data_IF_018670229677
#
_entry.id   IF_018670229677
#
_cell.length_a   1.000
_cell.length_b   1.000
_cell.length_c   1.000
_cell.angle_alpha   90.00
_cell.angle_beta   90.00
_cell.angle_gamma   90.00
#
_symmetry.space_group_name_H-M   'P 1'
#
loop_
_entity.id
_entity.type
_entity.pdbx_description
1 polymer ?
#
# COMPACT_ATOMS: atom_id res chain seq x y z
N UNK A 1 1.45 4.89 19.40
CA UNK A 1 0.30 4.80 18.40
C UNK A 1 0.59 5.96 18.02
N UNK A 2 0.47 6.23 16.56
CA UNK A 2 0.83 7.35 15.38
C UNK A 2 -0.56 7.74 15.20
N UNK A 3 -0.56 8.75 15.59
CA UNK A 3 -2.01 9.74 16.02
C UNK A 3 -1.61 10.92 15.21
N UNK A 4 -2.44 11.14 13.92
CA UNK A 4 -2.61 12.08 12.67
C UNK A 4 -4.36 13.09 12.82
N UNK A 5 -4.07 14.19 12.79
CA UNK A 5 -5.20 14.99 13.23
C UNK A 5 -6.33 15.11 11.94
N UNK A 6 -5.55 14.64 10.73
CA UNK A 6 -6.50 14.67 9.57
C UNK A 6 -6.13 12.64 9.26
N UNK A 7 -7.45 12.00 8.93
CA UNK A 7 -7.41 11.03 8.23
C UNK A 7 -6.97 11.19 6.71
N UNK A 8 -6.16 9.47 7.18
CA UNK A 8 -5.26 9.13 6.11
C UNK A 8 -6.48 8.80 5.04
N UNK A 9 -5.89 9.48 3.27
CA UNK A 9 -6.72 8.56 2.01
C UNK A 9 -6.86 7.09 2.31
N UNK A 10 -5.82 6.36 2.98
CA UNK A 10 -5.60 5.13 2.74
C UNK A 10 -6.64 4.53 3.51
N UNK A 11 -7.37 5.17 4.49
CA UNK A 11 -8.38 4.73 5.17
C UNK A 11 -9.68 4.44 4.28
N UNK A 12 -10.09 5.14 2.96
CA UNK A 12 -10.95 4.78 2.66
C UNK A 12 -10.21 4.83 1.16
N UNK A 13 -9.53 4.86 0.46
CA UNK A 13 -9.12 4.92 -0.78
C UNK A 13 -9.72 3.45 -1.54
N UNK A 14 -9.63 3.58 -2.85
CA UNK A 14 -10.63 2.97 -3.74
C UNK A 14 -9.55 1.66 -4.33
N UNK A 15 -9.95 0.55 -4.60
CA UNK A 15 -9.18 -1.01 -4.97
C UNK A 15 -9.70 -1.37 -5.56
N UNK A 16 -9.08 -1.96 -6.62
CA UNK A 16 -9.41 -3.40 -7.59
C UNK A 16 -9.18 -4.76 -7.02
N UNK A 17 -10.23 -5.48 -7.34
CA UNK A 17 -9.37 -6.89 -6.70
C UNK A 17 -8.72 -7.40 -8.35
N UNK A 18 -7.82 -8.52 -7.49
CA UNK A 18 -6.61 -9.23 -8.14
C UNK A 18 -6.63 -10.63 -8.22
N UNK A 19 -6.83 -10.90 -7.17
CA UNK A 19 -6.90 -12.72 -6.80
C UNK A 19 -7.78 -12.71 -5.52
N UNK A 20 -7.83 -13.57 -4.73
CA UNK A 20 -8.32 -14.32 -3.73
C UNK A 20 -8.82 -12.62 -2.65
N UNK A 21 -8.11 -12.36 -1.37
CA UNK A 21 -8.41 -11.52 -0.76
C UNK A 21 -6.90 -10.67 -1.21
N UNK A 22 -6.55 -10.50 -2.02
CA UNK A 22 -5.83 -9.56 -2.43
C UNK A 22 -6.39 -8.45 -3.84
N UNK A 23 -6.35 -7.21 -3.10
CA UNK A 23 -6.07 -6.16 -4.09
C UNK A 23 -5.00 -5.53 -4.48
N UNK A 24 -5.35 -4.23 -5.29
CA UNK A 24 -4.72 -3.12 -5.52
C UNK A 24 -4.85 -1.70 -5.12
N UNK A 25 -4.31 -0.91 -5.02
CA UNK A 25 -4.80 0.38 -5.26
C UNK A 25 -5.09 1.01 -6.36
N UNK A 26 -6.42 2.02 -6.04
CA UNK A 26 -6.59 2.25 -7.54
C UNK A 26 -6.70 3.75 -7.54
N UNK A 27 -5.99 4.71 -8.55
CA UNK A 27 -5.83 6.44 -8.46
C UNK A 27 -4.86 6.67 -7.19
N UNK A 28 -4.10 6.00 -7.08
CA UNK A 28 -3.16 6.11 -5.71
C UNK A 28 -1.44 6.28 -6.38
N UNK A 29 -0.45 7.24 -6.00
CA UNK A 29 0.67 7.49 -6.37
C UNK A 29 1.50 6.51 -5.88
N UNK A 30 1.35 5.62 -5.01
CA UNK A 30 2.30 5.01 -4.77
C UNK A 30 1.76 3.29 -4.85
N UNK A 31 1.93 2.81 -6.03
CA UNK A 31 0.87 1.56 -6.40
C UNK A 31 1.03 0.63 -5.66
N UNK A 32 0.18 -0.32 -4.85
CA UNK A 32 0.48 -1.51 -3.71
C UNK A 32 -0.41 -2.52 -3.71
N UNK A 33 -0.60 -3.29 -2.95
CA UNK A 33 -0.68 -4.51 -2.91
C UNK A 33 -1.97 -4.02 -1.43
N UNK A 34 -3.38 -4.15 -1.48
CA UNK A 34 -4.33 -3.76 -0.11
C UNK A 34 -5.03 -5.43 -0.06
N UNK A 35 -5.16 -5.10 0.86
CA UNK A 35 -6.23 -6.27 2.07
C UNK A 35 -6.80 -6.11 3.09
N UNK A 36 -8.04 -6.47 3.17
CA UNK A 36 -8.80 -6.25 4.72
C UNK A 36 -9.15 -6.98 5.24
N UNK A 37 -8.86 -6.96 6.53
CA UNK A 37 -9.03 -7.96 7.73
C UNK A 37 -10.56 -7.70 8.71
N UNK A 38 -11.04 -8.86 8.81
CA UNK A 38 -12.25 -8.84 9.41
C UNK A 38 -12.11 -9.52 10.35
N UNK A 39 -13.08 -9.76 11.39
CA UNK A 39 -13.18 -11.30 12.59
C UNK A 39 -13.57 -12.48 12.11
N UNK A 40 -13.73 -12.27 10.75
CA UNK A 40 -14.23 -13.72 9.57
C UNK A 40 -13.21 -14.01 8.80
N UNK A 41 -12.22 -13.08 8.50
CA UNK A 41 -11.44 -13.76 7.66
C UNK A 41 -9.73 -13.10 8.00
N UNK A 42 -9.49 -12.93 8.98
CA UNK A 42 -8.03 -12.56 9.22
C UNK A 42 -7.49 -13.30 9.13
N UNK A 43 -7.15 -14.82 9.52
CA UNK A 43 -6.70 -16.38 8.85
C UNK A 43 -6.11 -16.59 7.86
N UNK A 44 -7.12 -16.28 7.00
CA UNK A 44 -6.76 -16.15 5.34
C UNK A 44 -6.21 -15.12 4.88
N UNK A 45 -6.61 -13.79 5.18
CA UNK A 45 -5.98 -12.61 4.53
C UNK A 45 -4.37 -12.50 5.39
N UNK A 46 -4.42 -13.00 6.17
CA UNK A 46 -2.50 -13.42 6.86
C UNK A 46 -1.66 -14.32 5.48
N UNK A 47 -2.66 -15.62 5.79
CA UNK A 47 -2.13 -16.53 4.86
C UNK A 47 -1.65 -15.79 2.98
N UNK A 48 -2.27 -15.04 2.87
CA UNK A 48 -2.03 -14.47 1.15
C UNK A 48 -0.85 -13.07 1.48
N UNK A 49 -1.41 -12.50 2.54
CA UNK A 49 -0.43 -11.43 3.06
C UNK A 49 1.14 -12.31 2.63
N UNK A 50 1.14 -13.49 2.99
CA UNK A 50 2.24 -14.28 3.90
C UNK A 50 2.98 -14.74 2.10
N UNK A 51 1.86 -14.50 1.37
CA UNK A 51 2.16 -15.48 0.11
C UNK A 51 2.70 -14.17 -0.81
N UNK A 52 2.42 -13.25 -0.96
CA UNK A 52 2.70 -11.89 -1.51
C UNK A 52 4.18 -11.71 -1.15
N UNK A 53 4.67 -11.71 0.11
CA UNK A 53 5.66 -11.44 0.79
C UNK A 53 6.85 -12.51 0.39
N UNK A 54 6.24 -13.77 0.24
CA UNK A 54 7.02 -14.55 -0.23
C UNK A 54 7.48 -14.09 -1.83
N UNK A 55 6.60 -13.83 -2.68
CA UNK A 55 7.61 -13.63 -3.48
C UNK A 55 8.09 -12.48 -3.82
N UNK A 56 8.12 -11.03 -2.97
CA UNK A 56 8.78 -10.51 -2.85
C UNK A 56 10.66 -10.93 -2.25
N UNK A 57 10.06 -11.38 -0.93
CA UNK A 57 11.08 -12.20 -0.79
C UNK A 57 12.30 -12.81 -1.12
N UNK A 58 11.87 -14.13 -2.35
CA UNK A 58 12.38 -14.36 -3.68
C UNK A 58 13.19 -13.85 -5.01
N UNK A 59 12.70 -12.25 -4.83
CA UNK A 59 13.89 -11.59 -5.81
C UNK A 59 14.18 -10.72 -4.93
N UNK A 60 14.25 -10.57 -3.39
CA UNK A 60 14.86 -10.04 -2.42
C UNK A 60 14.61 -8.14 -2.74
N UNK A 61 12.88 -8.09 -2.96
CA UNK A 61 12.16 -6.78 -3.33
C UNK A 61 11.68 -6.07 -1.93
N UNK A 62 12.43 -5.03 -1.38
CA UNK A 62 12.34 -4.26 -0.66
C UNK A 62 10.82 -4.12 -0.24
N UNK A 63 10.04 -3.95 0.78
CA UNK A 63 8.44 -3.81 0.36
C UNK A 63 8.43 -3.02 2.33
N UNK A 64 7.38 -2.08 2.28
CA UNK A 64 6.95 -1.87 3.57
C UNK A 64 5.48 -2.34 3.65
N UNK A 65 5.01 -2.65 4.77
CA UNK A 65 3.67 -2.76 5.60
C UNK A 65 3.63 -1.74 6.44
N UNK A 66 1.78 -1.30 5.61
CA UNK A 66 0.95 -0.18 6.64
C UNK A 66 -0.26 -0.93 7.55
N UNK A 67 -0.68 -0.86 8.08
CA UNK A 67 -1.86 -1.48 8.71
C UNK A 67 -2.70 -0.16 9.69
N UNK A 68 -3.95 0.03 9.07
CA UNK A 68 -4.66 1.07 9.38
C UNK A 68 -6.03 0.35 10.00
N UNK A 69 -6.99 1.17 10.60
CA UNK A 69 -8.47 0.96 10.50
C UNK A 69 -9.00 1.54 9.35
N UNK A 70 -10.15 0.93 8.76
CA UNK A 70 -10.80 1.82 7.63
C UNK A 70 -11.99 1.05 7.28
N UNK A 71 -12.45 1.79 5.98
CA UNK A 71 -13.55 1.23 5.76
C UNK A 71 -13.55 -0.13 4.60
N UNK A 72 -14.36 -0.99 4.83
CA UNK A 72 -14.11 -2.05 3.71
C UNK A 72 -14.69 -1.60 2.49
N UNK A 73 -13.51 -2.28 1.49
CA UNK A 73 -13.78 -2.16 0.04
C UNK A 73 -14.91 -2.64 -0.50
N UNK A 74 -15.29 -1.80 -1.57
CA UNK A 74 -16.15 -1.42 -1.94
C UNK A 74 -17.86 -0.70 -1.42
N UNK A 75 -17.75 -0.92 -0.30
CA UNK A 75 -18.80 0.17 0.67
C UNK A 75 -18.66 1.35 0.08
N UNK A 76 -20.25 2.01 -0.68
CA UNK A 76 -20.45 3.51 -1.01
C UNK A 76 -20.95 4.55 0.10
N UNK A 77 -20.08 5.37 0.18
CA UNK A 77 -20.49 6.65 1.16
C UNK A 77 -21.60 6.98 1.35
N UNK A 78 -22.51 5.83 2.33
CA UNK A 78 -23.82 6.26 2.59
C UNK A 78 -23.87 6.61 4.32
N UNK A 79 -23.55 8.10 4.55
CA UNK A 79 -23.96 8.54 5.52
C UNK A 79 -22.61 8.74 6.14
N UNK A 80 -23.07 10.23 7.06
CA UNK A 80 -21.92 10.83 7.74
C UNK A 80 -20.96 10.28 9.08
N UNK A 81 -21.39 8.87 8.95
CA UNK A 81 -20.81 8.14 9.85
C UNK A 81 -19.50 7.00 9.35
N UNK A 82 -18.05 7.76 9.22
CA UNK A 82 -17.29 6.93 8.89
C UNK A 82 -16.97 5.07 9.62
N UNK A 83 -18.12 4.42 9.78
CA UNK A 83 -17.65 3.03 10.29
C UNK A 83 -16.44 2.11 9.89
N UNK A 84 -15.59 2.24 10.50
CA UNK A 84 -13.94 2.07 10.23
C UNK A 84 -14.29 0.40 11.02
N UNK A 85 -15.14 -0.37 10.06
CA UNK A 85 -15.38 -1.98 9.97
C UNK A 85 -14.52 -2.77 10.08
N UNK A 86 -13.60 -2.88 9.45
CA UNK A 86 -12.17 -3.40 8.74
C UNK A 86 -10.86 -2.93 9.39
N UNK A 87 -9.72 -3.79 9.36
CA UNK A 87 -8.64 -3.62 9.13
C UNK A 87 -8.07 -3.58 7.66
N UNK A 88 -7.68 -2.43 6.80
CA UNK A 88 -6.55 -2.04 5.87
C UNK A 88 -5.21 -2.36 6.08
N UNK A 89 -4.59 -3.26 5.31
CA UNK A 89 -3.79 -3.36 5.25
C UNK A 89 -2.71 -3.42 3.65
N UNK A 90 -1.45 -2.62 3.57
CA UNK A 90 -1.36 -2.26 2.51
C UNK A 90 0.27 -2.43 2.14
N UNK A 91 0.68 -3.48 1.04
CA UNK A 91 2.20 -3.95 1.06
C UNK A 91 2.69 -3.21 -0.47
N UNK A 92 3.32 -2.27 -0.18
CA UNK A 92 4.21 -1.77 -1.02
C UNK A 92 5.44 -2.74 -1.67
N UNK A 93 6.06 -3.02 -2.43
CA UNK A 93 7.50 -3.33 -3.35
C UNK A 93 7.37 -2.40 -3.71
N UNK A 94 8.67 -1.73 -3.07
CA UNK A 94 9.57 -0.80 -3.28
C UNK A 94 11.38 -0.87 -4.12
N UNK A 95 11.90 0.11 -4.13
CA UNK A 95 12.98 0.07 -5.24
C UNK A 95 14.14 0.42 -3.54
N UNK A 96 15.06 -0.63 -3.47
CA UNK A 96 15.59 0.07 -2.30
C UNK A 96 16.77 1.29 -2.52
N UNK A 97 16.53 1.78 -1.24
CA UNK A 97 17.39 2.87 -1.25
C UNK A 97 18.33 2.99 -0.22
N UNK A 98 19.87 3.12 -0.77
CA UNK A 98 21.08 2.45 -0.34
C UNK A 98 21.93 3.93 -0.37
N UNK A 99 22.46 4.75 0.83
CA UNK A 99 23.09 5.74 1.35
C UNK A 99 22.29 6.75 1.53
N UNK A 100 23.41 7.91 2.02
CA UNK A 100 23.23 9.41 2.73
C UNK A 100 21.91 9.97 2.58
N UNK A 101 21.13 10.74 3.24
CA UNK A 101 19.94 11.55 3.28
C UNK A 101 20.30 12.04 1.60
N UNK A 102 19.48 11.80 0.80
CA UNK A 102 19.31 12.84 -0.19
C UNK A 102 18.60 13.63 -0.01
N UNK A 103 19.33 14.87 -0.95
CA UNK A 103 19.09 16.61 -1.04
C UNK A 103 17.03 16.51 -1.31
N UNK A 104 16.41 15.29 -1.43
CA UNK A 104 15.39 15.57 -1.63
C UNK A 104 14.06 16.32 -0.39
N UNK A 105 12.98 16.87 -1.02
CA UNK A 105 12.21 17.21 0.11
C UNK A 105 11.90 16.04 1.34
N UNK A 106 11.58 15.46 1.09
CA UNK A 106 11.24 14.03 2.14
C UNK A 106 11.62 13.03 1.71
N UNK A 107 12.02 11.67 2.56
CA UNK A 107 12.39 10.09 2.23
C UNK A 107 11.52 9.53 1.82
N UNK A 108 11.15 9.03 0.93
CA UNK A 108 10.05 7.83 1.12
C UNK A 108 10.45 6.50 1.81
N UNK A 109 9.27 6.53 2.83
CA UNK A 109 9.54 5.20 3.23
C UNK A 109 8.03 4.91 3.65
N UNK A 110 7.84 4.48 4.91
CA UNK A 110 6.41 3.87 5.20
C UNK A 110 5.70 4.86 5.62
N UNK A 111 6.23 6.03 5.98
CA UNK A 111 4.62 7.08 6.47
C UNK A 111 4.28 7.63 5.13
N UNK A 112 5.53 7.89 3.75
CA UNK A 112 4.95 8.88 2.86
C UNK A 112 4.83 7.89 1.55
N UNK A 113 4.87 6.77 1.50
CA UNK A 113 4.09 5.97 0.98
C UNK A 113 2.55 5.47 1.29
N UNK A 114 2.57 5.74 2.84
CA UNK A 114 0.77 6.32 3.27
C UNK A 114 0.43 7.43 3.58
N UNK A 115 0.62 8.53 2.67
CA UNK A 115 0.15 9.85 1.73
C UNK A 115 0.34 10.98 3.50
N UNK A 116 1.72 10.87 4.35
CA UNK A 116 1.81 11.48 5.39
C UNK A 116 3.08 11.52 4.96
N UNK A 117 3.76 12.84 4.53
CA UNK A 117 4.85 13.58 4.24
C UNK A 117 5.26 13.93 5.15
N UNK A 118 6.10 13.87 6.19
CA UNK A 118 7.81 14.58 6.88
C UNK A 118 8.28 15.31 5.94
N UNK A 119 8.15 16.66 5.83
CA UNK A 119 9.07 17.41 4.96
C UNK A 119 10.00 18.03 5.53
N UNK A 120 11.44 18.19 4.95
CA UNK A 120 12.11 19.48 5.28
C UNK A 120 11.62 20.68 5.01
N UNK A 121 11.92 21.92 6.26
CA UNK A 121 11.65 22.94 6.06
C UNK A 121 11.38 23.72 4.63
N UNK A 122 12.45 23.43 3.62
CA UNK A 122 12.75 23.56 2.47
C UNK A 122 11.70 23.02 1.59
N UNK A 123 11.43 21.79 1.56
CA UNK A 123 10.66 20.89 1.00
C UNK A 123 9.19 21.76 1.15
N UNK A 124 8.63 21.97 2.45
CA UNK A 124 7.31 22.13 2.81
C UNK A 124 6.91 23.28 2.08
N UNK A 125 7.29 24.54 1.62
CA UNK A 125 7.26 25.33 0.95
C UNK A 125 7.40 25.07 -0.70
N UNK A 126 7.75 24.36 -1.39
CA UNK A 126 8.27 24.18 -3.01
C UNK A 126 7.50 22.91 -3.34
N UNK A 127 7.24 21.34 -2.55
CA UNK A 127 6.78 20.48 -3.16
C UNK A 127 5.64 20.55 -3.53
N UNK A 128 5.29 21.09 -5.14
CA UNK A 128 3.66 20.48 -5.38
C UNK A 128 3.29 19.06 -4.81
N UNK A 129 2.25 18.73 -5.18
CA UNK A 129 0.93 17.42 -5.17
C UNK A 129 1.53 16.88 -6.80
N UNK A 130 1.96 17.36 -7.45
CA UNK A 130 2.44 16.34 -8.73
C UNK A 130 3.52 15.93 -8.90
N UNK A 131 4.76 17.06 -7.84
CA UNK A 131 5.83 16.54 -7.80
C UNK A 131 6.41 15.33 -6.77
N UNK A 132 5.47 15.53 -5.12
CA UNK A 132 5.10 14.44 -4.57
C UNK A 132 4.48 13.10 -4.66
N UNK A 133 3.31 13.27 -5.84
CA UNK A 133 3.27 11.57 -6.53
C UNK A 133 3.83 11.41 -7.23
N UNK A 134 4.65 12.50 -8.10
CA UNK A 134 5.84 11.50 -9.02
C UNK A 134 6.97 10.91 -8.58
N UNK A 135 7.26 11.52 -7.27
CA UNK A 135 8.55 10.73 -6.45
C UNK A 135 8.13 9.69 -5.33
N UNK A 136 6.42 9.64 -4.98
CA UNK A 136 6.09 8.31 -4.85
C UNK A 136 6.05 6.76 -5.65
N UNK A 137 5.45 7.28 -6.78
CA UNK A 137 5.42 6.74 -8.13
C UNK A 137 6.71 6.12 -8.23
N UNK A 138 8.10 6.70 -8.66
CA UNK A 138 9.26 6.19 -8.77
C UNK A 138 9.85 5.44 -7.77
N UNK A 139 9.40 5.39 -6.97
CA UNK A 139 9.88 4.60 -5.69
C UNK A 139 8.68 3.03 -5.53
N UNK A 140 7.75 3.31 -6.44
CA UNK A 140 6.71 1.83 -6.27
C UNK A 140 6.06 1.12 -7.52
N UNK A 141 6.67 2.12 -8.74
CA UNK A 141 5.84 1.34 -10.09
C UNK A 141 6.59 0.30 -10.47
N UNK A 142 7.39 0.27 -10.82
CA UNK A 142 8.37 -0.93 -11.66
C UNK A 142 8.22 -1.96 -10.58
N UNK A 143 8.60 -1.84 -9.25
CA UNK A 143 8.94 -2.78 -8.14
C UNK A 143 7.12 -3.39 -8.24
N UNK A 144 6.44 -2.66 -8.05
CA UNK A 144 4.68 -3.22 -7.93
C UNK A 144 4.47 -3.79 -9.51
N UNK A 145 4.73 -3.71 -10.72
CA UNK A 145 4.49 -4.06 -11.98
C UNK A 145 4.71 -5.36 -12.01
N UNK A 146 6.45 -5.48 -11.79
CA UNK A 146 7.28 -6.71 -11.22
C UNK A 146 6.64 -8.01 -10.46
N UNK A 147 6.46 -7.38 -9.41
CA UNK A 147 6.06 -8.30 -8.55
C UNK A 147 4.18 -8.63 -8.26
N UNK A 148 3.51 -7.92 -9.12
CA UNK A 148 2.22 -7.90 -9.19
C UNK A 148 2.40 -9.21 -10.63
N UNK A 149 2.78 -9.29 -11.37
CA UNK A 149 2.88 -10.21 -12.74
C UNK A 149 3.50 -11.73 -12.09
N UNK A 150 4.51 -11.65 -10.94
CA UNK A 150 4.86 -12.64 -10.46
C UNK A 150 3.81 -13.33 -9.24
N UNK A 151 3.52 -12.61 -8.58
CA UNK A 151 1.91 -12.58 -7.81
C UNK A 151 0.77 -13.35 -8.36
N UNK A 152 0.24 -12.99 -9.25
CA UNK A 152 -0.49 -13.34 -10.51
C UNK A 152 0.32 -14.96 -11.13
N UNK A 153 1.32 -14.66 -11.68
CA UNK A 153 1.74 -16.11 -11.63
C UNK A 153 1.86 -17.05 -11.12
N UNK A 154 2.14 -17.08 -9.62
CA UNK A 154 2.08 -17.80 -8.50
C UNK A 154 1.51 -18.20 -7.86
N UNK A 155 0.03 -17.42 -7.86
CA UNK A 155 -1.16 -16.99 -6.82
C UNK A 155 -2.16 -17.45 -7.64
N UNK A 156 -2.55 -17.24 -8.60
CA UNK A 156 -4.25 -17.35 -9.27
C UNK A 156 -3.68 -18.66 -10.17
N UNK A 157 -2.86 -19.71 -10.50
CA UNK A 157 -2.52 -21.21 -10.89
C UNK A 157 -3.27 -21.99 -9.80
N UNK A 158 -3.21 -21.67 -8.27
CA UNK A 158 -3.25 -22.91 -7.42
C UNK A 158 -4.46 -23.22 -6.91
N UNK A 159 -5.36 -22.00 -8.03
CA UNK A 159 -7.22 -22.42 -7.55
C UNK A 159 -7.87 -23.41 -8.31
N UNK A 160 -7.10 -23.70 -9.29
CA UNK A 160 -7.14 -24.94 -10.78
C UNK A 160 -6.99 -26.28 -9.95
N UNK A 161 -6.16 -26.72 -9.13
CA UNK A 161 -5.60 -27.84 -8.19
C UNK A 161 -6.60 -28.59 -6.99
N UNK A 162 -7.82 -27.49 -6.14
CA UNK A 162 -8.46 -27.75 -5.43
C UNK A 162 -9.72 -28.50 -5.48
#
# INVERSE_FOLDING_TARGET
MYYLKKRLYLETASVSHLYGNCYETVDYPAEGFAFQASSENRISVIDEILKVVQVLLDDSVAHNIFITRGRKFGESHVGDIDRYSVVRIYLWARRTSYGAKDEAAFNVALCELSGHLPMKSDGYQTVTEESAAADLRSFCHDTFVCAREKVLQKCSTRQLLE
#
